data_IF_108174622436
#
_entry.id   IF_108174622436
#
_cell.length_a   1.000
_cell.length_b   1.000
_cell.length_c   1.000
_cell.angle_alpha   90.00
_cell.angle_beta   90.00
_cell.angle_gamma   90.00
#
_symmetry.space_group_name_H-M   'P 1'
#
loop_
_entity.id
_entity.type
_entity.pdbx_description
1 polymer ?
#
# COMPACT_ATOMS: atom_id res chain seq x y z
N UNK A 1 4.01 -9.27 23.91
CA UNK A 1 4.25 -9.32 22.25
C UNK A 1 4.01 -8.28 21.53
N UNK A 2 4.01 -7.08 21.14
CA UNK A 2 3.20 -6.33 20.08
C UNK A 2 3.63 -6.40 18.76
N UNK A 3 2.23 -6.85 17.86
CA UNK A 3 1.94 -6.50 16.71
C UNK A 3 1.06 -5.47 16.31
N UNK A 4 1.19 -4.32 15.39
CA UNK A 4 1.17 -2.92 15.20
C UNK A 4 1.70 -2.40 14.22
N UNK A 5 0.51 -2.45 13.19
CA UNK A 5 0.63 -1.94 12.22
C UNK A 5 0.24 -0.58 11.69
N UNK A 6 1.11 0.77 11.03
CA UNK A 6 0.47 1.71 11.05
C UNK A 6 0.82 2.32 9.51
N UNK A 7 -0.44 2.00 8.84
CA UNK A 7 -0.31 2.72 7.53
C UNK A 7 -1.16 4.67 6.94
N UNK A 8 -0.37 5.34 6.44
CA UNK A 8 -0.55 5.93 5.99
C UNK A 8 -0.15 6.06 4.07
N UNK A 9 -1.47 6.20 3.65
CA UNK A 9 -1.49 6.39 1.92
C UNK A 9 -2.76 6.95 1.52
N UNK A 10 -2.77 6.73 0.15
CA UNK A 10 -3.72 6.58 -0.57
C UNK A 10 -4.42 5.20 -0.68
N UNK A 11 -5.92 5.65 -0.81
CA UNK A 11 -6.47 4.23 -1.73
C UNK A 11 -6.86 4.20 -3.26
N UNK A 12 -6.20 2.88 -3.27
CA UNK A 12 -5.92 2.66 -4.53
C UNK A 12 -6.91 2.31 -5.92
N UNK A 13 -8.59 1.85 -4.95
CA UNK A 13 -9.69 1.76 -5.69
C UNK A 13 -10.38 1.99 -4.65
N UNK A 14 -12.04 1.72 -5.23
CA UNK A 14 -12.96 1.81 -4.22
C UNK A 14 -12.85 0.44 -3.39
N UNK A 15 -13.02 0.46 -2.04
CA UNK A 15 -13.36 -1.07 -1.18
C UNK A 15 -14.12 -1.70 -1.79
N UNK A 16 -14.01 -2.93 -1.55
CA UNK A 16 -14.58 -4.36 -2.30
C UNK A 16 -15.47 -5.21 -0.43
N UNK A 17 -16.85 -5.09 -0.83
CA UNK A 17 -17.31 -5.87 0.39
C UNK A 17 -17.47 -7.44 -0.22
N UNK A 18 -17.35 -8.54 0.88
CA UNK A 18 -17.66 -10.00 -0.07
C UNK A 18 -18.48 -10.68 1.31
N UNK A 19 -19.46 -11.16 1.30
CA UNK A 19 -20.81 -12.18 2.30
C UNK A 19 -19.27 -13.44 2.38
N UNK A 20 -19.04 -13.76 3.66
CA UNK A 20 -18.71 -15.27 3.72
C UNK A 20 -19.65 -16.04 3.57
N UNK A 21 -19.29 -17.65 3.73
CA UNK A 21 -20.47 -18.23 3.82
C UNK A 21 -21.59 -18.58 5.24
N UNK A 22 -21.00 -17.93 6.33
CA UNK A 22 -21.32 -17.73 7.55
C UNK A 22 -21.96 -16.16 7.78
N UNK A 23 -22.00 -15.61 6.51
CA UNK A 23 -23.22 -14.39 6.39
C UNK A 23 -22.54 -13.51 6.79
N UNK A 24 -21.28 -13.29 7.14
CA UNK A 24 -20.12 -12.25 7.71
C UNK A 24 -19.84 -11.40 6.42
N UNK A 25 -20.22 -9.77 6.78
CA UNK A 25 -19.45 -9.00 5.40
C UNK A 25 -18.29 -8.96 6.01
N UNK A 26 -17.20 -9.15 4.67
CA UNK A 26 -15.53 -8.79 5.01
C UNK A 26 -15.18 -7.71 3.75
N UNK A 27 -15.26 -6.32 4.26
CA UNK A 27 -14.34 -5.51 3.24
C UNK A 27 -13.32 -5.27 3.21
N UNK A 28 -12.50 -5.56 1.83
CA UNK A 28 -10.88 -5.40 1.79
C UNK A 28 -10.73 -3.57 1.08
N UNK A 29 -10.01 -2.83 1.74
CA UNK A 29 -9.00 -2.08 1.23
C UNK A 29 -8.17 -1.87 0.77
N UNK A 30 -7.79 -1.59 -0.79
CA UNK A 30 -6.32 -1.15 -0.38
C UNK A 30 -5.46 -0.28 -0.33
N UNK A 31 -4.56 -0.06 0.21
CA UNK A 31 -3.99 0.90 0.79
C UNK A 31 -2.43 1.05 -0.15
N UNK A 32 -2.21 2.12 -0.57
CA UNK A 32 -0.93 2.64 -1.69
C UNK A 32 0.04 3.25 -0.53
N UNK A 33 1.21 2.98 -0.17
CA UNK A 33 2.13 3.83 0.28
C UNK A 33 3.80 3.91 -0.52
N UNK A 34 3.79 5.09 -0.54
CA UNK A 34 5.08 5.26 -1.71
C UNK A 34 7.18 5.13 -0.94
N UNK A 35 7.30 5.17 -1.55
CA UNK A 35 9.06 5.22 -0.76
C UNK A 35 9.53 5.67 -1.76
N UNK A 36 11.02 5.91 -1.33
CA UNK A 36 12.07 6.73 -2.51
C UNK A 36 12.95 5.64 -2.70
N UNK A 37 12.75 5.64 -4.40
CA UNK A 37 13.45 4.34 -4.87
C UNK A 37 15.32 4.16 -4.81
N UNK A 38 15.44 2.93 -4.99
CA UNK A 38 17.08 3.34 -4.21
C UNK A 38 17.50 2.20 -5.80
N UNK A 39 18.70 2.76 -6.37
CA UNK A 39 19.47 2.14 -6.85
C UNK A 39 20.12 0.79 -6.49
N UNK A 40 21.15 0.33 -7.08
CA UNK A 40 22.37 -0.68 -6.63
C UNK A 40 22.90 -0.29 -5.86
N UNK A 41 23.34 0.72 -5.60
CA UNK A 41 24.51 1.38 -4.73
C UNK A 41 23.45 2.23 -3.31
N UNK A 42 22.54 1.90 -3.35
CA UNK A 42 21.70 2.18 -2.44
C UNK A 42 20.85 3.78 -2.50
N UNK A 43 21.60 4.43 -2.93
CA UNK A 43 21.14 5.72 -3.50
C UNK A 43 19.83 6.30 -4.01
N UNK A 44 19.01 7.01 -3.49
CA UNK A 44 17.98 7.79 -4.25
C UNK A 44 18.66 8.43 -5.81
N UNK A 45 17.50 7.74 -6.67
CA UNK A 45 17.77 8.64 -8.32
C UNK A 45 16.38 9.23 -8.83
N UNK A 46 16.82 9.96 -9.43
CA UNK A 46 15.71 11.23 -10.48
C UNK A 46 15.29 9.99 -11.61
N UNK A 47 13.68 10.14 -11.61
CA UNK A 47 12.86 9.44 -12.89
C UNK A 47 13.40 10.04 -14.03
N UNK A 48 12.52 9.93 -14.88
CA UNK A 48 12.63 10.57 -16.29
C UNK A 48 12.14 12.06 -16.30
N UNK A 49 11.36 12.52 -15.96
CA UNK A 49 10.55 13.57 -15.44
C UNK A 49 11.26 14.67 -14.44
N UNK A 50 12.54 13.70 -14.15
CA UNK A 50 13.26 15.11 -12.91
C UNK A 50 13.53 14.48 -11.05
N UNK A 51 11.76 13.93 -11.11
CA UNK A 51 11.56 13.90 -9.20
C UNK A 51 12.42 12.58 -8.80
N UNK A 52 12.13 12.74 -7.73
CA UNK A 52 12.99 11.43 -6.86
C UNK A 52 11.97 10.62 -7.50
N UNK A 53 13.01 9.30 -7.52
CA UNK A 53 12.17 7.58 -8.53
C UNK A 53 11.26 7.41 -7.16
N UNK A 54 10.34 6.78 -7.13
CA UNK A 54 9.36 6.48 -6.17
C UNK A 54 9.00 4.17 -6.10
N UNK A 55 8.99 3.32 -5.41
CA UNK A 55 8.60 2.48 -5.49
C UNK A 55 6.65 2.38 -4.14
N UNK A 56 6.38 1.55 -5.13
CA UNK A 56 5.04 1.96 -4.59
C UNK A 56 4.79 0.53 -3.78
N UNK A 57 4.00 0.80 -2.64
CA UNK A 57 3.63 -0.36 -2.53
C UNK A 57 2.23 -0.57 -1.38
N UNK A 58 1.70 -1.95 -2.14
CA UNK A 58 0.10 -1.99 -2.26
C UNK A 58 -0.29 -2.76 -0.87
N UNK A 59 -1.15 -2.69 0.14
CA UNK A 59 -1.05 -3.23 1.29
C UNK A 59 -2.64 -3.63 1.39
N UNK A 60 -2.94 -5.26 1.62
CA UNK A 60 -4.21 -5.03 1.71
C UNK A 60 -5.04 -5.05 2.94
N UNK A 61 -5.68 -4.10 3.49
CA UNK A 61 -6.32 -4.31 4.79
C UNK A 61 -7.73 -5.19 4.67
N UNK A 62 -8.18 -6.05 5.77
CA UNK A 62 -9.08 -6.66 5.84
C UNK A 62 -10.02 -6.23 7.18
N UNK A 63 -11.33 -5.53 6.78
CA UNK A 63 -12.20 -5.02 7.98
C UNK A 63 -13.51 -5.50 7.72
#
# INVERSE_FOLDING_TARGET
MTNIAILTGRIARDPDTRETKGGTSVTGITVVTDRPARDKDGKTYKDENGYTAKDSEFHRVTC
#
